data_IF_786085769301
#
_entry.id   IF_786085769301
#
_cell.length_a   1.000
_cell.length_b   1.000
_cell.length_c   1.000
_cell.angle_alpha   90.00
_cell.angle_beta   90.00
_cell.angle_gamma   90.00
#
_symmetry.space_group_name_H-M   'P 1'
#
loop_
_entity.id
_entity.type
_entity.pdbx_description
1 polymer ?
#
# COMPACT_ATOMS: atom_id res chain seq x y z
N UNK A 1 16.27 5.43 0.47
CA UNK A 1 14.72 5.92 0.71
C UNK A 1 14.13 4.88 2.12
N UNK A 2 13.34 5.54 2.47
CA UNK A 2 12.84 5.25 4.26
C UNK A 2 12.66 3.80 4.37
N UNK A 3 13.31 3.43 5.01
CA UNK A 3 12.93 1.53 5.62
C UNK A 3 12.32 1.25 6.85
N UNK A 4 12.28 2.33 7.68
CA UNK A 4 11.19 2.42 8.99
C UNK A 4 9.38 2.68 8.45
N UNK A 5 9.33 1.19 8.11
CA UNK A 5 7.72 0.58 7.73
C UNK A 5 7.09 0.63 9.44
N UNK A 6 7.35 0.82 10.43
CA UNK A 6 6.53 1.02 11.81
C UNK A 6 5.47 2.25 11.38
N UNK A 7 6.34 3.17 11.08
CA UNK A 7 5.71 4.72 11.07
C UNK A 7 4.36 4.35 9.89
N UNK A 8 4.94 3.54 8.97
CA UNK A 8 4.01 3.38 7.49
C UNK A 8 2.45 2.58 8.08
N UNK A 9 3.00 1.72 9.03
CA UNK A 9 2.16 0.88 9.46
C UNK A 9 1.40 1.19 10.69
N UNK A 10 1.78 1.82 11.59
CA UNK A 10 1.31 2.70 12.61
C UNK A 10 1.53 4.57 12.78
N UNK A 11 0.96 4.55 11.60
CA UNK A 11 0.53 6.18 11.25
C UNK A 11 -0.48 7.00 12.43
N UNK A 12 0.28 7.71 13.05
CA UNK A 12 -0.52 8.83 14.01
C UNK A 12 -1.52 9.98 13.43
N UNK A 13 -1.37 10.18 11.91
CA UNK A 13 -2.09 10.99 11.56
C UNK A 13 -1.98 10.34 9.54
N UNK A 14 -3.05 10.26 8.93
CA UNK A 14 -3.52 9.97 7.79
C UNK A 14 -4.33 10.87 7.07
N UNK A 15 -3.57 11.71 5.76
CA UNK A 15 -4.77 12.19 5.04
C UNK A 15 -4.94 11.78 3.65
N UNK A 16 -6.06 12.10 3.31
CA UNK A 16 -6.85 11.46 2.22
C UNK A 16 -7.19 12.81 1.23
N UNK A 17 -6.41 12.08 0.05
CA UNK A 17 -6.44 13.36 -1.08
C UNK A 17 -7.33 12.67 -2.48
N UNK A 18 -8.39 13.53 -2.42
CA UNK A 18 -9.34 12.78 -3.13
C UNK A 18 -10.35 12.39 -2.43
N UNK A 19 -10.93 12.64 -1.08
CA UNK A 19 -11.30 12.26 -0.59
C UNK A 19 -13.14 12.79 -0.79
N UNK A 20 -13.94 11.59 -0.98
CA UNK A 20 -15.70 11.93 -1.60
C UNK A 20 -16.34 11.60 -0.23
N UNK A 21 -17.97 12.25 -0.43
CA UNK A 21 -19.12 11.62 0.16
C UNK A 21 -19.35 10.81 -0.51
N UNK A 22 -19.04 10.54 -1.55
CA UNK A 22 -19.80 9.11 -2.24
C UNK A 22 -18.97 7.80 -1.84
N UNK A 23 -19.26 7.04 -0.63
CA UNK A 23 -18.70 6.39 0.15
C UNK A 23 -19.14 5.03 -1.45
N UNK A 24 -19.64 5.09 -2.11
CA UNK A 24 -19.49 3.84 -3.55
C UNK A 24 -18.32 3.88 -4.24
N UNK A 25 -17.68 5.08 -4.27
CA UNK A 25 -17.20 5.08 -4.98
C UNK A 25 -15.54 4.65 -4.31
N UNK A 26 -14.49 4.54 -4.81
CA UNK A 26 -13.03 4.14 -4.40
C UNK A 26 -12.57 5.07 -3.30
N UNK A 27 -12.94 6.78 -3.86
CA UNK A 27 -12.23 8.12 -3.05
C UNK A 27 -13.02 8.15 -1.63
N UNK A 28 -14.46 7.59 -1.89
CA UNK A 28 -14.88 7.82 -0.81
C UNK A 28 -14.99 6.72 0.88
N UNK A 29 -14.33 5.41 0.22
CA UNK A 29 -14.33 4.54 0.89
C UNK A 29 -13.08 4.56 2.15
N UNK A 30 -11.80 4.46 1.72
CA UNK A 30 -10.78 4.28 2.63
C UNK A 30 -11.20 5.28 3.94
N UNK A 31 -11.46 6.39 4.25
CA UNK A 31 -12.01 7.61 5.37
C UNK A 31 -13.31 6.80 5.76
N UNK A 32 -13.96 5.98 5.47
CA UNK A 32 -15.18 5.85 6.31
C UNK A 32 -14.40 4.33 6.79
N UNK A 33 -13.59 3.14 6.15
CA UNK A 33 -13.01 2.41 6.55
C UNK A 33 -12.01 2.58 8.01
N UNK A 34 -11.57 3.47 8.08
CA UNK A 34 -10.81 3.89 9.19
C UNK A 34 -11.44 3.98 10.20
N UNK A 35 -12.86 4.88 9.90
CA UNK A 35 -13.59 5.49 11.16
C UNK A 35 -14.37 4.11 11.16
N UNK A 36 -14.67 3.45 10.45
CA UNK A 36 -15.58 2.22 11.17
C UNK A 36 -14.68 0.86 12.02
N UNK A 37 -13.66 1.01 11.58
CA UNK A 37 -12.52 0.34 12.08
C UNK A 37 -11.45 0.23 13.09
N UNK A 38 -12.46 1.72 13.82
CA UNK A 38 -12.00 2.54 15.38
C UNK A 38 -10.26 3.19 14.97
N UNK A 39 -9.78 3.62 14.13
CA UNK A 39 -8.37 4.47 14.20
C UNK A 39 -8.57 5.57 14.93
N UNK A 40 -7.33 5.57 15.83
CA UNK A 40 -7.37 6.49 16.55
C UNK A 40 -6.05 7.49 16.44
N UNK A 41 -5.59 7.60 15.21
CA UNK A 41 -4.95 8.71 14.97
C UNK A 41 -5.87 9.95 13.90
N UNK A 42 -5.15 10.47 13.57
CA UNK A 42 -5.52 12.10 13.26
C UNK A 42 -5.83 11.85 11.47
N UNK A 43 -7.22 12.18 11.15
CA UNK A 43 -7.97 11.95 10.06
C UNK A 43 -8.06 13.38 9.47
N UNK A 44 -7.46 13.54 8.10
CA UNK A 44 -7.47 14.88 7.35
C UNK A 44 -8.09 14.09 5.89
N UNK A 45 -9.50 15.26 5.53
CA UNK A 45 -9.68 15.15 4.09
C UNK A 45 -9.30 16.11 3.35
N UNK A 46 -8.87 16.14 1.99
CA UNK A 46 -8.56 17.05 1.33
C UNK A 46 -8.55 16.85 0.14
N UNK A 47 -10.05 17.62 -0.14
CA UNK A 47 -10.78 18.13 -1.44
C UNK A 47 -11.21 19.55 -1.73
N UNK A 48 -10.95 20.76 -2.59
CA UNK A 48 -11.46 21.55 -2.65
C UNK A 48 -12.82 21.73 -3.08
N UNK A 49 -13.26 20.56 -3.23
CA UNK A 49 -15.28 20.95 -3.29
C UNK A 49 -15.90 20.54 -2.31
N UNK A 50 -15.39 20.28 -1.36
CA UNK A 50 -16.14 20.20 0.06
C UNK A 50 -15.89 20.54 1.44
N UNK A 51 -16.22 21.16 2.16
CA UNK A 51 -15.89 21.83 3.46
C UNK A 51 -15.49 20.48 4.43
N UNK A 52 -16.08 19.16 4.28
CA UNK A 52 -16.24 18.13 5.09
C UNK A 52 -16.52 16.60 4.21
N UNK A 53 -16.32 15.96 4.58
CA UNK A 53 -16.56 14.55 4.39
C UNK A 53 -16.67 13.49 5.47
N UNK A 54 -17.58 13.10 5.51
CA UNK A 54 -17.94 11.82 6.64
C UNK A 54 -17.30 12.58 8.02
N UNK A 55 -18.11 13.70 8.48
CA UNK A 55 -17.66 14.14 9.90
C UNK A 55 -16.20 14.66 9.99
N UNK A 56 -15.45 14.83 8.83
CA UNK A 56 -13.95 15.31 8.95
C UNK A 56 -13.58 16.16 8.13
N UNK A 57 -13.19 17.79 8.92
CA UNK A 57 -12.57 18.59 8.12
C UNK A 57 -12.48 18.45 6.56
N UNK A 58 -12.44 18.63 5.80
CA UNK A 58 -11.88 19.01 4.62
C UNK A 58 -11.20 20.21 4.52
N UNK A 59 -9.57 19.83 3.51
CA UNK A 59 -8.89 21.31 3.43
C UNK A 59 -8.87 20.97 1.69
N UNK A 60 -8.53 22.25 1.28
CA UNK A 60 -8.63 22.70 -0.42
C UNK A 60 -7.40 21.86 -0.88
N UNK A 61 -6.04 22.05 -0.08
CA UNK A 61 -4.83 21.45 -0.67
C UNK A 61 -3.52 20.82 0.88
N UNK A 62 -2.91 20.07 0.57
CA UNK A 62 -2.30 19.24 1.35
C UNK A 62 -1.39 20.73 2.40
N UNK A 63 -0.93 21.55 1.68
CA UNK A 63 0.00 22.85 1.97
C UNK A 63 -1.37 23.48 3.64
N UNK A 64 -2.30 23.06 3.22
CA UNK A 64 -3.58 23.86 4.43
C UNK A 64 -3.49 23.00 5.34
N UNK A 65 -3.01 21.85 5.67
CA UNK A 65 -3.27 20.54 6.41
C UNK A 65 -2.57 21.28 7.76
N UNK A 66 -2.82 21.10 9.16
CA UNK A 66 -2.28 21.78 10.35
C UNK A 66 -1.10 21.14 10.69
N UNK A 67 -0.70 20.04 9.84
CA UNK A 67 0.82 19.32 10.22
C UNK A 67 1.19 18.04 8.90
N UNK A 68 2.03 17.98 9.61
CA UNK A 68 3.04 16.99 8.21
C UNK A 68 2.18 15.59 8.41
N UNK A 69 1.45 15.06 7.87
CA UNK A 69 0.92 13.54 7.54
C UNK A 69 2.21 12.34 7.92
N UNK A 70 1.37 11.19 8.73
CA UNK A 70 2.22 10.67 8.72
C UNK A 70 2.20 9.66 7.32
N UNK A 71 1.10 9.61 6.48
CA UNK A 71 1.13 8.69 5.16
C UNK A 71 -0.21 9.40 4.63
N UNK A 72 -0.10 9.29 3.71
CA UNK A 72 -1.20 10.38 2.34
C UNK A 72 -1.63 9.01 1.73
N UNK A 73 -3.47 9.06 1.29
CA UNK A 73 -3.62 7.98 0.45
C UNK A 73 -3.78 9.08 -0.89
N UNK A 74 -3.69 8.61 -1.75
CA UNK A 74 -3.76 9.58 -2.52
C UNK A 74 -4.81 8.60 -4.05
N UNK A 75 -6.06 9.00 -4.06
CA UNK A 75 -7.02 8.82 -4.28
C UNK A 75 -7.61 10.11 -6.01
N UNK A 76 -6.78 10.28 -6.74
CA UNK A 76 -7.05 11.18 -7.79
C UNK A 76 -6.61 10.29 -9.31
N UNK A 77 -6.83 10.80 -9.95
CA UNK A 77 -6.38 10.61 -11.67
C UNK A 77 -5.53 10.74 -11.84
N UNK A 78 -4.89 9.64 -12.40
CA UNK A 78 -3.03 9.73 -12.53
C UNK A 78 -2.37 10.51 -13.00
N UNK A 79 -2.95 12.06 -14.10
CA UNK A 79 -2.51 12.81 -14.21
C UNK A 79 -2.15 14.02 -13.55
N UNK A 80 -2.34 13.95 -12.33
CA UNK A 80 -2.98 14.62 -11.25
C UNK A 80 -1.69 14.41 -10.29
N UNK A 81 -1.07 12.49 -10.08
CA UNK A 81 -0.27 12.24 -8.98
C UNK A 81 1.07 12.79 -9.31
N UNK A 82 1.54 13.20 -10.16
CA UNK A 82 3.01 13.72 -9.85
C UNK A 82 2.67 15.28 -9.27
N UNK A 83 1.97 16.35 -9.28
CA UNK A 83 1.82 17.16 -8.67
C UNK A 83 1.54 16.95 -7.56
N UNK A 84 0.76 16.22 -6.57
CA UNK A 84 0.17 15.87 -5.80
C UNK A 84 1.25 14.94 -4.86
N UNK A 85 1.95 14.41 -5.12
CA UNK A 85 3.72 13.66 -4.58
C UNK A 85 4.39 14.93 -4.57
N UNK A 86 4.61 15.80 -5.53
CA UNK A 86 5.80 17.05 -5.53
C UNK A 86 5.19 17.78 -4.07
N UNK A 87 4.22 18.07 -4.15
CA UNK A 87 3.10 18.98 -2.76
C UNK A 87 3.01 17.98 -1.26
N UNK A 88 3.30 16.64 -1.49
CA UNK A 88 3.88 15.45 -0.40
C UNK A 88 5.20 16.00 -0.04
N UNK A 89 6.43 15.96 -0.93
CA UNK A 89 7.33 16.48 -0.89
C UNK A 89 7.81 17.11 -0.52
N UNK A 90 7.28 18.93 -0.56
CA UNK A 90 7.13 20.28 -0.11
C UNK A 90 6.93 19.88 1.55
N UNK A 91 5.94 19.19 1.61
CA UNK A 91 5.37 19.06 3.19
C UNK A 91 6.27 18.21 4.11
N UNK A 92 7.20 17.38 3.23
CA UNK A 92 7.78 16.54 3.83
C UNK A 92 7.09 15.38 4.49
N UNK A 93 5.87 15.13 4.12
CA UNK A 93 5.22 13.46 4.01
C UNK A 93 6.39 12.62 3.84
N UNK A 94 6.60 11.38 4.66
CA UNK A 94 7.19 9.93 5.44
C UNK A 94 6.75 9.17 3.75
N UNK A 95 5.34 8.88 4.05
CA UNK A 95 4.54 8.06 3.18
C UNK A 95 3.38 8.18 1.95
N UNK A 96 3.64 7.44 0.98
CA UNK A 96 2.46 7.84 0.13
C UNK A 96 2.14 6.54 -0.28
N UNK A 97 0.44 6.18 -0.15
CA UNK A 97 0.11 5.20 -1.06
C UNK A 97 -0.90 5.71 -2.19
N UNK A 98 -0.25 5.22 -3.49
CA UNK A 98 -0.88 5.75 -4.74
C UNK A 98 -1.99 4.56 -5.10
N UNK A 99 -2.89 4.86 -5.05
CA UNK A 99 -4.27 3.93 -5.62
C UNK A 99 -4.37 4.37 -7.36
N UNK A 100 -4.02 4.67 -7.68
CA UNK A 100 -4.53 5.44 -9.39
C UNK A 100 -3.72 3.96 -9.93
N UNK A 101 -4.12 3.72 -11.08
CA UNK A 101 -4.07 3.39 -12.12
C UNK A 101 -3.65 4.05 -13.52
N UNK A 102 -3.38 3.70 -14.53
CA UNK A 102 -2.72 4.29 -15.56
C UNK A 102 -1.26 4.54 -15.78
N UNK A 103 -0.27 4.00 -15.45
CA UNK A 103 1.29 3.59 -15.25
C UNK A 103 1.81 3.09 -16.18
N UNK A 104 2.65 2.38 -15.68
CA UNK A 104 3.44 1.23 -16.87
C UNK A 104 2.59 0.09 -16.95
N UNK A 105 2.04 -0.04 -16.29
CA UNK A 105 0.81 -1.70 -16.91
C UNK A 105 -0.18 -0.87 -18.18
N UNK A 106 -0.42 0.20 -18.46
CA UNK A 106 -0.78 0.63 -19.79
C UNK A 106 0.37 0.78 -20.76
N UNK A 107 1.75 0.88 -20.81
CA UNK A 107 2.59 0.78 -21.47
C UNK A 107 2.77 2.23 -21.72
N UNK A 108 3.62 2.41 -22.88
CA UNK A 108 3.67 3.73 -23.64
C UNK A 108 3.86 5.24 -22.52
N UNK A 109 3.08 6.26 -22.61
CA UNK A 109 3.05 7.23 -22.36
C UNK A 109 2.56 6.85 -20.36
N UNK A 110 2.46 5.94 -19.81
CA UNK A 110 2.18 5.35 -18.19
C UNK A 110 4.06 5.19 -17.39
N UNK A 111 4.84 4.88 -18.96
CA UNK A 111 5.76 4.21 -18.37
C UNK A 111 6.86 5.38 -18.15
N UNK A 112 6.68 6.42 -19.12
CA UNK A 112 7.19 7.77 -18.70
C UNK A 112 6.48 8.34 -17.33
N UNK A 113 5.00 8.20 -16.86
CA UNK A 113 4.62 9.31 -15.67
C UNK A 113 5.04 8.33 -14.73
N UNK A 114 5.18 6.67 -14.93
CA UNK A 114 5.69 6.38 -13.42
C UNK A 114 7.17 6.44 -13.17
N UNK A 115 8.39 6.74 -14.03
CA UNK A 115 9.35 6.86 -13.96
C UNK A 115 9.22 8.72 -13.25
N UNK A 116 8.29 9.51 -13.82
CA UNK A 116 7.98 11.26 -13.36
C UNK A 116 8.05 10.75 -11.38
N UNK A 117 6.85 10.00 -11.06
CA UNK A 117 7.08 9.28 -9.60
C UNK A 117 8.25 9.03 -9.21
N UNK A 118 8.77 8.24 -9.80
CA UNK A 118 10.17 7.13 -9.13
C UNK A 118 10.96 8.88 -8.81
N UNK A 119 11.07 9.45 -9.88
CA UNK A 119 12.26 10.37 -9.30
C UNK A 119 12.12 11.69 -8.21
N UNK A 120 10.70 11.77 -8.54
CA UNK A 120 9.90 12.73 -7.54
C UNK A 120 10.26 12.10 -6.28
N UNK A 121 9.73 10.60 -5.87
CA UNK A 121 9.90 10.41 -4.41
C UNK A 121 11.31 10.16 -4.49
N UNK A 122 12.25 9.82 -4.83
CA UNK A 122 13.95 9.57 -4.37
C UNK A 122 13.95 10.97 -4.46
N UNK A 123 13.91 12.56 -5.10
CA UNK A 123 14.21 13.26 -4.72
C UNK A 123 13.81 14.33 -3.33
N UNK A 124 13.10 13.63 -3.00
CA UNK A 124 12.15 14.15 -1.57
C UNK A 124 12.25 13.18 -0.65
N UNK A 125 12.62 11.73 -1.10
CA UNK A 125 13.01 10.99 0.23
C UNK A 125 11.98 10.25 0.74
N UNK A 126 10.45 9.86 -0.15
CA UNK A 126 9.14 9.92 -0.09
C UNK A 126 9.00 7.91 0.13
N UNK A 127 8.74 7.36 1.20
CA UNK A 127 8.18 6.05 1.06
C UNK A 127 6.92 5.85 0.02
N UNK A 128 7.11 5.75 -1.28
CA UNK A 128 5.62 5.29 -2.05
C UNK A 128 5.74 3.96 -1.93
N UNK A 129 4.16 3.87 -2.25
CA UNK A 129 3.46 2.56 -1.63
C UNK A 129 2.49 2.40 -3.58
N UNK A 130 2.59 1.62 -4.76
CA UNK A 130 1.94 1.69 -5.43
C UNK A 130 2.88 2.06 -6.58
N UNK A 131 2.45 2.95 -7.58
CA UNK A 131 1.11 2.95 -7.58
C UNK A 131 0.16 1.68 -8.27
N UNK A 132 -1.26 1.88 -8.54
CA UNK A 132 -1.85 0.72 -8.78
C UNK A 132 -1.86 -0.26 -8.07
N UNK A 133 -2.24 0.07 -6.78
CA UNK A 133 -2.33 -1.00 -5.67
C UNK A 133 -3.73 -0.52 -4.89
N UNK A 134 -3.72 -1.28 -4.02
CA UNK A 134 -5.47 -1.50 -3.09
C UNK A 134 -4.90 -0.63 -1.65
N UNK A 135 -4.22 -1.06 -1.11
CA UNK A 135 -3.48 -0.56 -0.21
C UNK A 135 -3.41 -1.22 0.84
N UNK A 136 -3.98 -1.03 2.36
CA UNK A 136 -2.98 -1.67 3.73
C UNK A 136 -3.95 -1.76 4.54
N UNK A 137 -3.52 -3.03 5.17
CA UNK A 137 -3.76 -3.13 6.78
C UNK A 137 -3.37 -3.50 8.08
N UNK A 138 -3.76 -2.79 8.94
CA UNK A 138 -3.15 -3.07 10.55
C UNK A 138 -4.06 -3.51 11.11
N UNK A 139 -4.22 -4.83 11.55
CA UNK A 139 -5.84 -5.26 11.89
C UNK A 139 -5.79 -4.54 13.62
N UNK A 140 -4.88 -4.90 14.14
CA UNK A 140 -4.92 -4.60 15.56
C UNK A 140 -4.91 -3.29 16.12
N UNK A 141 -4.45 -2.33 15.03
CA UNK A 141 -4.57 -0.75 15.29
C UNK A 141 -5.57 0.11 14.55
N UNK A 142 -6.50 -0.87 14.09
CA UNK A 142 -7.90 -0.94 12.86
C UNK A 142 -7.47 0.26 11.86
N UNK A 143 -6.09 0.16 11.31
CA UNK A 143 -5.64 0.55 10.45
C UNK A 143 -6.11 0.00 9.01
N UNK A 144 -6.99 0.54 8.40
CA UNK A 144 -7.80 -0.37 7.27
C UNK A 144 -7.81 1.17 5.93
N UNK A 145 -6.43 1.04 5.30
CA UNK A 145 -6.22 1.98 4.50
C UNK A 145 -5.96 1.56 2.98
N UNK A 146 -7.46 1.80 2.30
CA UNK A 146 -7.68 1.04 0.86
C UNK A 146 -8.94 0.88 0.99
N UNK A 147 -9.25 0.25 0.01
CA UNK A 147 -10.95 0.18 -0.82
C UNK A 147 -11.32 -1.54 -0.77
N UNK A 148 -12.63 -1.47 -1.37
CA UNK A 148 -12.93 -3.17 -2.29
C UNK A 148 -13.85 -3.31 -0.51
N UNK A 149 -14.71 -4.63 -1.56
CA UNK A 149 -15.46 -5.22 -0.48
C UNK A 149 -14.89 -6.34 1.17
N UNK A 150 -13.19 -6.30 1.08
CA UNK A 150 -12.31 -6.92 1.92
C UNK A 150 -12.57 -6.05 3.25
N UNK A 151 -12.64 -4.55 2.81
CA UNK A 151 -12.04 -3.65 3.90
C UNK A 151 -13.21 -3.68 4.65
N UNK A 152 -14.21 -3.71 4.48
CA UNK A 152 -15.96 -3.99 5.35
C UNK A 152 -16.19 -5.03 6.60
N UNK A 153 -15.32 -5.79 5.95
CA UNK A 153 -15.00 -7.24 7.13
C UNK A 153 -14.74 -6.94 8.39
N UNK A 154 -15.02 -7.42 9.71
CA UNK A 154 -14.44 -7.43 10.79
C UNK A 154 -13.15 -8.77 10.62
N UNK A 155 -11.87 -7.99 11.07
CA UNK A 155 -11.44 -9.22 11.02
C UNK A 155 -10.39 -9.22 12.71
N UNK A 156 -10.66 -10.59 12.83
CA UNK A 156 -9.48 -10.86 14.35
C UNK A 156 -8.12 -10.42 14.08
N UNK A 157 -7.48 -9.70 15.42
CA UNK A 157 -6.25 -9.56 15.06
C UNK A 157 -5.29 -10.70 15.36
N UNK A 158 -4.10 -11.02 14.63
CA UNK A 158 -3.06 -12.12 14.60
C UNK A 158 -1.57 -11.93 14.40
N UNK A 159 -1.73 -13.25 13.93
CA UNK A 159 0.45 -12.66 13.45
C UNK A 159 0.95 -13.24 12.17
N UNK A 160 -0.25 -13.30 11.26
CA UNK A 160 0.67 -13.23 10.15
C UNK A 160 0.56 -12.09 9.17
N UNK A 161 1.21 -11.80 8.49
CA UNK A 161 1.91 -10.67 7.74
C UNK A 161 1.77 -10.84 6.46
N UNK A 162 1.20 -10.59 5.61
CA UNK A 162 1.83 -10.63 4.08
C UNK A 162 1.92 -9.47 2.94
N UNK A 163 2.66 -9.39 2.52
CA UNK A 163 2.74 -8.82 0.92
C UNK A 163 2.47 -9.11 -0.01
N UNK A 164 1.95 -8.28 -1.00
CA UNK A 164 1.15 -8.85 -2.64
C UNK A 164 1.65 -7.96 -3.44
N UNK A 165 1.86 -8.55 -4.40
CA UNK A 165 2.16 -7.23 -6.15
C UNK A 165 0.56 -7.19 -6.06
N UNK A 166 0.02 -8.10 -6.43
CA UNK A 166 -1.65 -8.26 -6.50
C UNK A 166 -2.65 -7.73 -5.37
N UNK A 167 -3.25 -6.25 -5.41
CA UNK A 167 -4.26 -6.05 -4.68
C UNK A 167 -5.22 -7.17 -4.46
N UNK A 168 -5.81 -7.34 -5.59
CA UNK A 168 -7.27 -8.27 -5.34
C UNK A 168 -6.93 -10.05 -5.14
N UNK A 169 -5.83 -10.66 -5.72
CA UNK A 169 -5.38 -11.95 -4.96
C UNK A 169 -4.57 -12.05 -3.74
N UNK A 170 -3.92 -10.68 -2.99
CA UNK A 170 -3.14 -10.88 -2.08
C UNK A 170 -4.72 -10.58 -0.40
N UNK A 171 -5.42 -9.49 -0.90
CA UNK A 171 -6.50 -9.47 0.36
C UNK A 171 -7.51 -10.20 -0.19
N UNK A 172 -7.93 -11.01 -1.22
CA UNK A 172 -9.02 -12.20 -1.39
C UNK A 172 -8.33 -13.76 -0.30
N UNK A 173 -6.96 -13.95 -0.28
CA UNK A 173 -6.20 -14.91 0.59
C UNK A 173 -6.34 -14.28 1.79
N UNK A 174 -6.08 -13.04 2.36
CA UNK A 174 -6.56 -12.66 3.32
C UNK A 174 -7.88 -13.25 3.97
N UNK A 175 -9.35 -12.37 3.18
CA UNK A 175 -9.86 -12.59 3.41
C UNK A 175 -10.96 -14.18 4.16
N UNK A 176 -9.80 -15.39 2.66
CA UNK A 176 -10.55 -16.38 2.52
C UNK A 176 -9.85 -17.01 3.96
N UNK A 177 -8.73 -16.78 4.35
CA UNK A 177 -7.74 -17.71 5.05
C UNK A 177 -8.38 -16.97 6.57
N UNK A 178 -8.87 -15.66 6.64
CA UNK A 178 -9.74 -15.41 8.39
C UNK A 178 -10.87 -16.08 9.05
N UNK A 179 -11.23 -16.64 7.44
CA UNK A 179 -12.85 -16.98 7.97
C UNK A 179 -12.99 -18.52 8.91
N UNK A 180 -13.87 -18.95 9.11
CA UNK A 180 -14.32 -20.29 10.19
C UNK A 180 -13.31 -20.64 11.28
N UNK A 181 -12.78 -19.47 11.99
CA UNK A 181 -11.40 -19.54 12.82
C UNK A 181 -9.98 -19.81 12.20
N UNK A 182 -9.87 -19.56 11.11
CA UNK A 182 -8.77 -19.54 9.97
C UNK A 182 -7.78 -19.31 10.54
N UNK A 183 -6.40 -18.36 9.27
CA UNK A 183 -5.35 -17.76 9.82
C UNK A 183 -5.72 -16.22 10.19
N UNK A 184 -5.85 -16.03 11.43
CA UNK A 184 -5.79 -14.20 11.61
C UNK A 184 -4.44 -13.52 11.13
N UNK A 185 -4.72 -12.58 10.48
CA UNK A 185 -3.88 -11.46 9.84
C UNK A 185 -3.70 -10.37 10.98
N UNK A 186 -1.90 -10.13 10.83
CA UNK A 186 -1.47 -8.97 11.65
C UNK A 186 -1.74 -7.88 10.80
N UNK A 187 -0.77 -7.84 9.70
CA UNK A 187 -0.68 -6.51 8.86
C UNK A 187 -0.74 -7.29 7.42
N UNK A 188 -1.76 -6.61 6.25
CA UNK A 188 -1.73 -7.36 4.76
C UNK A 188 -1.32 -5.90 3.85
N UNK A 189 -0.46 -6.15 2.82
CA UNK A 189 0.02 -4.83 1.97
C UNK A 189 -0.12 -5.16 0.82
N UNK A 190 -0.50 -4.18 -0.15
CA UNK A 190 -0.50 -4.30 -1.39
C UNK A 190 0.14 -3.69 -2.23
N UNK A 191 1.14 -3.37 -3.25
CA UNK A 191 2.42 -2.81 -3.55
C UNK A 191 2.04 -2.28 -4.60
N UNK A 192 1.44 -3.17 -5.84
CA UNK A 192 1.13 -3.09 -7.21
C UNK A 192 2.27 -2.68 -8.13
N UNK A 193 3.03 -1.38 -8.72
CA UNK A 193 3.93 -1.24 -9.65
C UNK A 193 5.28 -1.27 -8.67
N UNK A 194 5.14 -1.13 -7.84
CA UNK A 194 6.36 -0.95 -6.76
C UNK A 194 7.85 0.27 -7.12
N UNK A 195 7.21 1.60 -7.31
CA UNK A 195 8.15 2.28 -7.88
C UNK A 195 9.17 3.42 -6.54
N UNK A 196 8.66 2.85 -5.21
CA UNK A 196 9.25 3.24 -4.14
C UNK A 196 9.88 1.92 -3.48
N UNK A 197 8.61 1.57 -2.25
CA UNK A 197 8.75 0.54 -1.23
C UNK A 197 8.92 -0.90 -2.17
N UNK A 198 9.60 -1.51 -1.96
CA UNK A 198 9.33 -3.22 -2.75
C UNK A 198 8.55 -4.23 -1.47
N UNK A 199 8.04 -5.41 -2.39
CA UNK A 199 8.14 -6.77 -1.59
C UNK A 199 9.31 -6.77 -0.50
N UNK A 200 10.35 -6.48 -1.33
CA UNK A 200 11.41 -7.11 0.00
C UNK A 200 12.02 -6.75 1.14
N UNK A 201 11.37 -5.37 0.97
CA UNK A 201 11.30 -3.98 2.06
C UNK A 201 10.40 -4.33 2.99
N UNK A 202 8.77 -4.86 2.76
CA UNK A 202 7.71 -5.29 3.87
C UNK A 202 8.35 -6.93 4.28
N UNK A 203 8.58 -7.79 3.06
CA UNK A 203 9.38 -8.70 4.28
C UNK A 203 10.33 -8.57 4.82
N UNK A 204 11.54 -7.69 4.93
CA UNK A 204 12.41 -7.43 5.95
C UNK A 204 12.03 -6.74 7.21
N UNK A 205 10.77 -6.11 6.93
CA UNK A 205 9.95 -5.27 7.99
C UNK A 205 9.49 -6.73 8.83
N UNK A 206 8.99 -7.26 8.20
CA UNK A 206 7.86 -8.71 8.92
C UNK A 206 9.30 -9.40 9.65
N UNK A 207 9.93 -9.46 9.42
CA UNK A 207 10.71 -10.36 9.61
C UNK A 207 11.41 -9.44 11.13
N UNK A 208 11.21 -8.79 11.04
CA UNK A 208 11.72 -7.59 12.29
C UNK A 208 10.57 -7.47 13.48
N UNK A 209 9.59 -7.36 12.83
CA UNK A 209 8.12 -7.26 13.89
C UNK A 209 8.24 -8.82 14.70
N UNK A 210 8.01 -8.16 16.08
CA UNK A 210 8.67 -9.10 17.14
C UNK A 210 6.72 -9.95 17.32
N UNK A 211 5.52 -9.19 16.57
CA UNK A 211 4.22 -10.24 16.87
C UNK A 211 3.53 -10.97 15.54
N UNK A 212 4.51 -10.87 14.33
CA UNK A 212 4.87 -11.70 13.22
C UNK A 212 5.58 -12.65 13.25
N UNK A 213 4.50 -13.91 13.22
CA UNK A 213 5.11 -15.59 13.41
C UNK A 213 5.13 -16.34 11.74
N UNK A 214 4.27 -15.63 10.80
CA UNK A 214 4.28 -16.07 9.70
C UNK A 214 4.45 -15.01 8.78
N UNK A 215 5.10 -15.10 7.99
CA UNK A 215 5.14 -14.17 6.42
C UNK A 215 4.74 -14.86 5.25
N UNK A 216 3.58 -14.17 4.18
CA UNK A 216 3.12 -14.59 3.11
C UNK A 216 3.39 -13.36 2.07
N UNK A 217 3.81 -14.06 1.05
CA UNK A 217 4.24 -13.29 0.16
C UNK A 217 3.77 -13.39 -1.80
N UNK A 218 3.17 -12.77 -2.12
CA UNK A 218 2.66 -13.69 -3.75
C UNK A 218 3.82 -12.17 -4.68
N UNK A 219 4.67 -12.98 -5.60
CA UNK A 219 5.63 -12.04 -5.91
C UNK A 219 5.12 -12.32 -7.65
N UNK A 220 5.12 -11.13 -8.30
CA UNK A 220 5.23 -11.19 -9.78
C UNK A 220 6.84 -11.23 -10.39
N UNK A 221 7.36 -10.04 -10.00
CA UNK A 221 8.38 -10.01 -10.61
C UNK A 221 9.09 -9.34 -9.29
N UNK A 222 10.47 -9.07 -8.93
CA UNK A 222 11.47 -8.23 -8.68
C UNK A 222 12.92 -7.64 -8.64
N UNK A 223 12.77 -6.51 -8.69
CA UNK A 223 13.67 -5.90 -9.26
C UNK A 223 14.85 -5.96 -8.72
N UNK A 224 14.77 -6.10 -7.26
CA UNK A 224 16.19 -6.42 -6.54
C UNK A 224 15.94 -8.11 -5.68
N UNK A 225 15.86 -9.02 -6.94
CA UNK A 225 15.47 -10.57 -6.56
C UNK A 225 16.68 -10.90 -5.91
N UNK A 226 18.06 -10.11 -6.74
CA UNK A 226 19.43 -10.43 -5.39
C UNK A 226 19.28 -11.10 -3.92
N UNK A 227 18.66 -10.01 -3.28
CA UNK A 227 18.22 -9.66 -1.92
C UNK A 227 17.82 -10.96 -1.26
N UNK A 228 16.64 -11.67 -2.27
CA UNK A 228 15.85 -13.08 -1.71
C UNK A 228 16.73 -14.36 -0.52
N UNK A 229 18.24 -14.20 -0.96
CA UNK A 229 18.80 -15.13 0.14
C UNK A 229 18.56 -14.68 1.11
N UNK A 230 19.04 -13.09 1.85
CA UNK A 230 19.59 -12.58 2.31
C UNK A 230 18.60 -12.84 3.51
N UNK A 231 16.96 -12.53 2.92
CA UNK A 231 16.06 -12.39 3.58
C UNK A 231 15.74 -13.73 4.02
N UNK A 232 15.91 -14.80 3.42
CA UNK A 232 15.33 -15.97 3.85
C UNK A 232 16.58 -16.65 5.03
N UNK A 233 17.74 -16.31 4.75
CA UNK A 233 18.37 -16.49 5.73
C UNK A 233 18.66 -15.58 7.03
N UNK A 234 17.76 -14.38 7.15
CA UNK A 234 17.39 -13.21 7.91
C UNK A 234 16.00 -14.17 8.73
N UNK A 235 14.88 -14.41 8.04
CA UNK A 235 13.87 -15.02 8.88
C UNK A 235 13.83 -16.50 9.30
N UNK A 236 15.15 -17.23 8.38
CA UNK A 236 15.45 -18.51 9.49
C UNK A 236 15.97 -18.13 10.59
N UNK A 237 16.77 -17.63 10.79
CA UNK A 237 17.60 -16.91 11.90
C UNK A 237 16.35 -16.52 12.86
N UNK A 238 15.30 -15.76 12.17
CA UNK A 238 14.03 -15.10 12.99
C UNK A 238 13.32 -16.46 13.87
N UNK A 239 13.31 -17.55 13.14
CA UNK A 239 12.74 -18.78 12.84
C UNK A 239 11.01 -18.33 12.36
N UNK A 240 11.24 -17.66 11.77
CA UNK A 240 9.41 -16.97 11.10
C UNK A 240 9.59 -17.80 9.21
N UNK A 241 8.78 -18.44 9.47
CA UNK A 241 8.82 -19.27 8.08
C UNK A 241 8.23 -18.28 6.95
N UNK A 242 8.57 -18.47 5.71
CA UNK A 242 7.92 -17.46 4.31
C UNK A 242 7.22 -18.96 3.23
N UNK A 243 5.82 -17.82 3.54
CA UNK A 243 5.23 -18.72 1.92
C UNK A 243 5.23 -17.91 1.16
N UNK A 244 5.75 -18.24 0.21
CA UNK A 244 5.99 -17.31 -1.21
C UNK A 244 5.19 -18.05 -2.37
N UNK A 245 3.98 -17.11 -3.04
CA UNK A 245 4.13 -17.56 -4.07
C UNK A 245 4.45 -16.68 -5.28
N UNK A 246 5.51 -17.12 -6.14
CA UNK A 246 6.16 -16.88 -7.68
C UNK A 246 5.52 -17.04 -8.43
N UNK A 247 4.89 -16.27 -9.42
CA UNK A 247 4.09 -16.17 -10.76
C UNK A 247 4.96 -16.03 -11.71
N UNK A 248 4.50 -16.03 -12.65
CA UNK A 248 5.30 -15.63 -13.90
C UNK A 248 6.32 -16.71 -14.72
N UNK A 249 6.10 -17.60 -14.48
CA UNK A 249 7.44 -19.30 -14.59
C UNK A 249 7.56 -19.37 -15.76
N UNK A 250 6.57 -19.46 -16.60
CA UNK A 250 5.55 -19.79 -18.08
C UNK A 250 5.90 -18.41 -18.87
N UNK A 251 5.99 -18.77 -20.67
CA UNK A 251 5.58 -17.64 -20.94
C UNK A 251 4.53 -16.70 -20.76
N UNK A 252 3.72 -17.37 -21.18
CA UNK A 252 2.26 -17.00 -20.80
C UNK A 252 2.18 -16.31 -19.51
N UNK A 253 2.82 -16.65 -18.74
CA UNK A 253 2.59 -16.31 -17.09
C UNK A 253 3.16 -14.51 -17.31
N UNK A 254 4.63 -14.83 -17.75
CA UNK A 254 5.48 -13.62 -17.65
C UNK A 254 4.29 -12.69 -18.72
N UNK A 255 3.59 -12.72 -19.76
CA UNK A 255 2.75 -12.01 -20.04
C UNK A 255 1.60 -11.27 -19.57
N UNK A 256 1.30 -12.31 -18.90
CA UNK A 256 -0.12 -11.82 -17.81
C UNK A 256 0.58 -11.27 -16.79
N UNK A 257 1.69 -11.46 -16.43
CA UNK A 257 2.58 -10.36 -15.31
C UNK A 257 2.21 -8.89 -15.55
N UNK A 258 3.24 -9.40 -16.94
CA UNK A 258 4.19 -7.80 -17.81
C UNK A 258 2.37 -7.08 -17.72
N UNK A 259 1.41 -7.51 -18.15
CA UNK A 259 -0.10 -7.00 -18.34
C UNK A 259 -0.83 -6.42 -17.15
N UNK A 260 -0.57 -6.88 -15.99
CA UNK A 260 -0.94 -6.88 -14.94
C UNK A 260 -0.50 -5.83 -14.10
N UNK A 261 0.89 -5.60 -13.98
CA UNK A 261 1.91 -4.70 -12.84
C UNK A 261 3.37 -4.47 -13.55
N UNK A 262 2.85 -4.12 -15.35
CA UNK A 262 4.76 -4.16 -15.98
C UNK A 262 6.04 -5.00 -14.92
N UNK A 263 5.65 -5.50 -14.41
CA UNK A 263 6.84 -6.43 -13.84
C UNK A 263 7.23 -7.41 -14.66
N UNK A 264 8.52 -7.52 -15.06
CA UNK A 264 8.68 -8.37 -15.86
C UNK A 264 9.08 -9.84 -14.57
N UNK A 265 8.35 -11.01 -15.29
CA UNK A 265 8.60 -12.22 -14.81
C UNK A 265 10.05 -12.76 -15.47
N UNK A 266 10.80 -13.19 -14.16
CA UNK A 266 11.96 -13.83 -14.82
C UNK A 266 12.10 -14.71 -13.82
N UNK A 267 12.98 -16.28 -13.92
CA UNK A 267 12.87 -16.94 -13.34
C UNK A 267 13.66 -17.03 -11.90
#
# INVERSE_FOLDING_TARGET
MRNDLERFFNPRSIAIIGASQDFITISGQPLKHLQSHGYQGKLYAVNPRYPEVAGVKCYPAIKDLPETPDLVLVLVNAARVADILRQCGAKGVPYVIIFSSGFSEMGGEGVRMQRELAEIAQKHDIGVIGPNCQGMMNVADGVFAGFGSVFFTDYEPGSVSMVSQSGGFGFSVMNLSSKDGGLPFRQMVTTGNEIGVSTLDFMDYFIRDPQTTLIGAYLEGARDAHRLPEIGRKALAAGKPILMWKVGNTEQGQKAAASHTANLGGA
#
